data_IF_540975790554
#
_entry.id   IF_540975790554
#
_cell.length_a   1.000
_cell.length_b   1.000
_cell.length_c   1.000
_cell.angle_alpha   90.00
_cell.angle_beta   90.00
_cell.angle_gamma   90.00
#
_symmetry.space_group_name_H-M   'P 1'
#
loop_
_entity.id
_entity.type
_entity.pdbx_description
1 polymer ?
#
# COMPACT_ATOMS: atom_id res chain seq x y z
N UNK A 1 -1.48 20.64 -35.96
CA UNK A 1 -0.61 19.75 -35.19
C UNK A 1 -1.68 18.40 -34.53
N UNK A 2 -1.15 17.21 -34.81
CA UNK A 2 -1.96 15.62 -34.24
C UNK A 2 -1.73 15.74 -33.01
N UNK A 3 -2.41 15.55 -32.22
CA UNK A 3 -2.11 15.57 -30.42
C UNK A 3 -1.50 14.21 -30.29
N UNK A 4 -0.49 14.60 -29.83
CA UNK A 4 0.78 13.42 -29.30
C UNK A 4 -0.37 12.46 -28.52
N UNK A 5 -1.25 12.58 -28.10
CA UNK A 5 -2.43 12.11 -27.01
C UNK A 5 -3.20 10.81 -27.79
N UNK A 6 -3.45 11.10 -29.04
CA UNK A 6 -4.30 10.77 -30.19
C UNK A 6 -3.15 9.42 -30.96
N UNK A 7 -2.24 9.90 -31.39
CA UNK A 7 -0.99 9.38 -31.87
C UNK A 7 -0.76 8.10 -30.83
N UNK A 8 -0.50 8.07 -29.42
CA UNK A 8 -0.37 6.78 -28.23
C UNK A 8 -1.05 6.35 -28.39
N UNK A 9 -1.89 6.81 -28.42
CA UNK A 9 -3.55 5.82 -28.04
C UNK A 9 -3.33 5.09 -29.23
N UNK A 10 -3.37 5.09 -30.56
CA UNK A 10 -3.19 4.40 -31.52
C UNK A 10 -2.25 3.50 -31.57
N UNK A 11 -0.90 3.62 -31.36
CA UNK A 11 0.06 2.64 -31.65
C UNK A 11 0.08 1.64 -30.07
N UNK A 12 -0.83 2.41 -28.87
CA UNK A 12 -1.41 1.34 -27.58
C UNK A 12 -2.53 0.28 -28.10
N UNK A 13 -3.23 0.98 -28.86
CA UNK A 13 -4.79 -0.14 -29.69
C UNK A 13 -4.10 -1.08 -30.51
N UNK A 14 -2.95 -0.62 -31.25
CA UNK A 14 -2.30 -1.82 -32.11
C UNK A 14 -1.83 -2.71 -31.62
N UNK A 15 -0.92 -2.52 -30.78
CA UNK A 15 0.14 -3.77 -30.40
C UNK A 15 -0.56 -4.73 -28.83
N UNK A 16 -2.00 -4.31 -28.85
CA UNK A 16 -2.49 -4.71 -28.05
C UNK A 16 -3.95 -5.75 -28.70
N UNK A 17 -4.24 -5.17 -29.53
CA UNK A 17 -5.91 -5.78 -30.15
C UNK A 17 -5.32 -6.64 -31.37
N UNK A 18 -3.84 -6.90 -32.25
CA UNK A 18 -3.63 -7.36 -32.82
C UNK A 18 -3.54 -6.42 -34.59
N UNK A 19 -3.44 -5.47 -34.20
CA UNK A 19 -2.64 -4.73 -35.08
C UNK A 19 -1.46 -4.58 -35.65
N UNK A 20 -0.64 -4.12 -36.52
CA UNK A 20 0.67 -3.86 -37.18
C UNK A 20 1.49 -3.05 -36.12
N UNK A 21 2.49 -3.25 -36.03
CA UNK A 21 3.59 -2.23 -35.00
C UNK A 21 3.94 -1.30 -35.52
N UNK A 22 3.75 -0.29 -35.32
CA UNK A 22 4.67 1.05 -36.46
C UNK A 22 5.85 0.76 -36.36
N UNK A 23 6.62 1.03 -37.67
CA UNK A 23 8.12 1.00 -37.52
C UNK A 23 8.72 1.57 -37.05
N UNK A 24 7.90 2.82 -36.61
CA UNK A 24 8.91 4.26 -36.19
C UNK A 24 7.97 4.10 -35.16
N UNK A 25 8.83 4.50 -33.92
CA UNK A 25 8.30 4.85 -32.46
C UNK A 25 8.57 6.95 -31.95
N UNK A 26 7.64 7.47 -31.90
CA UNK A 26 8.29 8.74 -31.91
C UNK A 26 9.17 9.12 -30.78
N UNK A 27 9.84 8.03 -29.71
CA UNK A 27 10.57 8.41 -29.05
C UNK A 27 11.11 6.98 -28.43
N UNK A 28 12.13 6.89 -28.06
CA UNK A 28 13.18 5.43 -27.33
C UNK A 28 12.26 4.83 -26.41
N UNK A 29 11.39 6.47 -25.30
CA UNK A 29 10.40 6.00 -24.04
C UNK A 29 9.82 5.24 -24.58
N UNK A 30 8.56 5.79 -25.34
CA UNK A 30 7.62 5.05 -26.30
C UNK A 30 7.77 3.61 -26.41
N UNK A 31 8.89 3.59 -26.90
CA UNK A 31 9.11 2.02 -27.46
C UNK A 31 9.27 1.09 -26.13
N UNK A 32 9.86 1.28 -25.35
CA UNK A 32 10.36 0.69 -24.30
C UNK A 32 8.87 0.81 -23.35
N UNK A 33 8.09 1.23 -23.23
CA UNK A 33 6.59 1.38 -22.81
C UNK A 33 5.84 -0.01 -23.17
N UNK A 34 5.68 0.17 -24.65
CA UNK A 34 5.30 -0.78 -25.25
C UNK A 34 5.75 -1.76 -25.18
N UNK A 35 7.21 -2.42 -25.71
CA UNK A 35 7.92 -3.55 -25.06
C UNK A 35 7.25 -4.24 -23.46
N UNK A 36 7.72 -3.32 -22.59
CA UNK A 36 7.12 -3.71 -20.90
C UNK A 36 5.59 -3.83 -21.69
N UNK A 37 4.41 -3.17 -21.82
CA UNK A 37 3.17 -3.60 -22.11
C UNK A 37 3.19 -4.79 -22.51
N UNK A 38 3.63 -5.26 -23.78
CA UNK A 38 3.71 -6.47 -24.83
C UNK A 38 4.18 -7.59 -23.70
N UNK A 39 5.28 -7.65 -23.08
CA UNK A 39 6.08 -8.48 -22.08
C UNK A 39 5.46 -8.41 -21.14
N UNK A 40 4.20 -7.89 -20.46
CA UNK A 40 3.56 -8.15 -19.55
C UNK A 40 1.59 -8.70 -20.02
N UNK A 41 1.61 -8.39 -21.23
CA UNK A 41 0.50 -8.80 -21.72
C UNK A 41 0.51 -10.41 -22.34
N UNK A 42 1.76 -10.74 -22.98
CA UNK A 42 2.17 -12.15 -23.52
C UNK A 42 2.29 -13.25 -22.18
N UNK A 43 2.84 -12.76 -20.84
CA UNK A 43 2.58 -13.13 -19.47
C UNK A 43 1.02 -13.82 -18.94
N UNK A 44 1.13 -15.02 -19.14
CA UNK A 44 -0.71 -15.72 -18.92
C UNK A 44 -0.56 -15.29 -17.28
N UNK A 45 -1.02 -15.04 -16.50
CA UNK A 45 -1.53 -13.94 -15.28
C UNK A 45 -2.88 -14.69 -15.27
N UNK A 46 -3.44 -15.85 -15.63
CA UNK A 46 -4.75 -15.95 -16.25
C UNK A 46 -5.17 -17.07 -15.31
N UNK A 47 -4.69 -17.88 -14.82
CA UNK A 47 -5.27 -18.75 -13.47
C UNK A 47 -5.92 -17.82 -12.57
N UNK A 48 -6.73 -16.86 -12.82
CA UNK A 48 -7.75 -16.47 -12.12
C UNK A 48 -7.87 -15.07 -11.85
N UNK A 49 -7.24 -14.31 -12.76
CA UNK A 49 -7.68 -13.04 -12.93
C UNK A 49 -7.81 -12.19 -13.93
N UNK A 50 -9.37 -11.65 -13.65
CA UNK A 50 -10.25 -10.55 -14.96
C UNK A 50 -9.32 -9.81 -15.29
N UNK A 51 -8.65 -10.36 -16.66
CA UNK A 51 -7.88 -9.35 -17.66
C UNK A 51 -8.47 -7.80 -17.81
N UNK A 52 -10.05 -8.14 -18.37
CA UNK A 52 -10.55 -6.82 -18.75
C UNK A 52 -10.89 -6.15 -17.53
N UNK A 53 -10.53 -6.61 -16.10
CA UNK A 53 -11.18 -5.63 -14.97
C UNK A 53 -9.55 -4.59 -14.73
N UNK A 54 -8.30 -5.55 -15.09
CA UNK A 54 -6.81 -4.85 -14.61
C UNK A 54 -7.37 -4.08 -15.86
N UNK A 55 -7.13 -4.33 -16.88
CA UNK A 55 -7.03 -3.40 -18.32
C UNK A 55 -8.00 -1.93 -18.32
N UNK A 56 -9.34 -2.35 -17.19
CA UNK A 56 -10.33 -1.11 -17.32
C UNK A 56 -9.33 -0.28 -16.07
N UNK A 57 -9.20 -0.60 -15.37
CA UNK A 57 -8.28 0.09 -14.10
C UNK A 57 -7.14 0.49 -14.83
N UNK A 58 -5.86 0.15 -15.57
CA UNK A 58 -5.04 0.79 -15.71
C UNK A 58 -5.41 1.72 -17.41
N UNK A 59 -6.85 1.65 -18.13
CA UNK A 59 -7.11 2.57 -18.69
C UNK A 59 -7.40 4.15 -18.11
N UNK A 60 -8.48 3.52 -16.95
CA UNK A 60 -8.77 4.59 -15.90
C UNK A 60 -7.87 5.60 -15.24
N UNK A 61 -6.84 4.88 -14.70
CA UNK A 61 -5.40 5.57 -14.09
C UNK A 61 -4.84 6.11 -15.22
N UNK A 62 -5.00 5.79 -16.72
CA UNK A 62 -3.78 6.87 -17.41
C UNK A 62 -5.00 7.65 -17.69
N UNK A 63 -6.28 8.20 -18.02
CA UNK A 63 -6.98 9.01 -18.41
C UNK A 63 -7.15 10.07 -17.26
N UNK A 64 -7.51 9.64 -15.66
CA UNK A 64 -7.31 10.28 -14.76
C UNK A 64 -5.98 11.27 -14.45
N UNK A 65 -4.79 10.48 -15.09
CA UNK A 65 -3.82 11.42 -15.09
C UNK A 65 -3.57 12.35 -16.16
N UNK A 66 -4.38 12.47 -17.03
CA UNK A 66 -4.11 13.53 -18.41
C UNK A 66 -4.72 14.69 -18.36
N UNK A 67 -5.59 14.30 -17.59
CA UNK A 67 -6.24 15.68 -17.02
C UNK A 67 -6.38 16.39 -15.47
N UNK A 68 -5.41 16.64 -14.97
CA UNK A 68 -5.14 17.46 -13.33
C UNK A 68 -3.48 18.13 -13.11
N UNK A 69 -2.73 18.29 -14.25
CA UNK A 69 -2.07 19.46 -14.18
C UNK A 69 -2.86 20.86 -13.84
N UNK A 70 -3.17 21.09 -12.99
CA UNK A 70 -4.31 22.86 -12.36
C UNK A 70 -4.94 22.46 -11.70
N UNK A 71 -5.06 22.90 -10.25
CA UNK A 71 -6.16 23.31 -9.28
C UNK A 71 -6.90 21.46 -9.13
N UNK A 72 -6.61 21.31 -8.11
CA UNK A 72 -7.62 20.54 -6.87
C UNK A 72 -6.74 20.58 -5.81
N UNK A 73 -6.96 21.62 -5.13
CA UNK A 73 -6.95 21.25 -3.54
C UNK A 73 -7.69 19.91 -2.78
N UNK A 74 -7.16 19.09 -2.58
CA UNK A 74 -8.08 18.03 -1.84
C UNK A 74 -8.51 17.07 -2.49
N UNK A 75 -7.68 15.91 -1.81
CA UNK A 75 -8.16 14.50 -1.32
C UNK A 75 -6.57 13.96 -1.76
N UNK A 76 -6.10 14.08 -0.30
CA UNK A 76 -5.18 12.72 0.00
C UNK A 76 -6.00 11.82 0.40
N UNK A 77 -5.47 10.45 -0.82
CA UNK A 77 -6.20 9.02 -0.45
C UNK A 77 -5.20 9.22 0.59
N UNK A 78 -5.48 8.43 2.27
CA UNK A 78 -4.92 8.06 2.60
C UNK A 78 -4.09 6.74 2.95
N UNK A 79 -3.71 6.56 2.11
CA UNK A 79 -2.42 4.90 2.48
C UNK A 79 -2.53 4.62 3.98
N UNK A 80 -3.04 3.77 4.34
CA UNK A 80 -2.88 3.05 5.61
C UNK A 80 -1.26 2.56 5.76
N UNK A 81 -0.48 2.94 6.44
CA UNK A 81 1.13 2.67 6.73
C UNK A 81 1.19 1.93 7.86
N UNK A 82 1.33 0.28 7.37
CA UNK A 82 2.01 -0.86 7.76
C UNK A 82 3.21 -1.43 7.39
N UNK A 83 3.75 -1.31 7.91
CA UNK A 83 5.40 -1.66 7.98
C UNK A 83 6.10 -1.43 6.81
N UNK A 84 6.19 0.06 6.43
CA UNK A 84 6.89 0.08 5.10
C UNK A 84 7.69 1.58 5.36
N UNK A 85 8.21 2.04 6.22
CA UNK A 85 9.12 3.37 5.93
C UNK A 85 10.33 3.27 4.96
N UNK A 86 10.34 2.47 4.94
CA UNK A 86 11.74 1.92 3.41
C UNK A 86 10.97 2.15 2.05
N UNK A 87 9.98 1.36 2.15
CA UNK A 87 8.94 1.30 0.88
C UNK A 87 8.51 3.18 0.22
N UNK A 88 8.44 3.81 1.42
CA UNK A 88 7.50 5.15 1.43
C UNK A 88 9.16 6.01 1.10
N UNK A 89 9.74 6.57 1.28
CA UNK A 89 10.96 6.71 0.86
C UNK A 89 11.18 6.58 -0.68
N UNK A 90 10.92 5.26 -1.17
CA UNK A 90 11.12 5.14 -2.68
C UNK A 90 10.24 5.56 -3.29
N UNK A 91 8.91 6.02 -2.65
CA UNK A 91 7.65 6.81 -3.46
C UNK A 91 8.24 8.18 -3.76
N UNK A 92 8.47 8.40 -2.66
CA UNK A 92 9.18 10.48 -3.00
C UNK A 92 10.48 10.49 -3.58
N UNK A 93 11.21 9.16 -3.53
CA UNK A 93 12.43 9.05 -4.73
C UNK A 93 11.94 8.77 -6.20
N UNK A 94 10.69 8.17 -6.42
CA UNK A 94 10.41 7.37 -8.00
C UNK A 94 9.96 9.11 -9.03
N UNK A 95 10.14 10.19 -8.31
CA UNK A 95 9.77 11.61 -9.08
C UNK A 95 11.05 11.87 -10.01
N UNK A 96 12.42 10.87 -9.80
CA UNK A 96 13.67 11.79 -10.48
C UNK A 96 13.90 10.47 -11.24
N UNK A 97 14.71 11.44 -12.12
CA UNK A 97 15.16 10.45 -13.23
C UNK A 97 15.96 9.10 -13.40
N UNK A 98 16.22 9.42 -11.61
CA UNK A 98 16.94 7.40 -11.15
C UNK A 98 16.21 6.40 -10.53
N UNK A 99 14.58 6.69 -11.42
CA UNK A 99 13.73 5.73 -10.99
C UNK A 99 13.62 5.25 -12.07
N UNK A 100 14.12 4.98 -13.28
CA UNK A 100 14.10 4.53 -14.42
C UNK A 100 15.48 3.05 -14.50
N UNK A 101 16.37 3.40 -13.15
CA UNK A 101 16.82 1.88 -13.22
C UNK A 101 16.82 1.30 -12.05
N UNK A 102 15.43 1.66 -11.19
CA UNK A 102 14.47 0.99 -10.25
C UNK A 102 13.58 0.12 -10.77
N UNK A 103 13.51 -0.32 -12.36
CA UNK A 103 12.31 -1.31 -12.20
C UNK A 103 12.59 -2.70 -11.68
N UNK A 104 11.46 -2.31 -10.66
CA UNK A 104 11.31 -3.61 -9.72
C UNK A 104 10.98 -4.65 -10.53
N UNK A 105 11.39 -6.02 -10.32
CA UNK A 105 11.13 -7.42 -10.83
C UNK A 105 10.24 -8.04 -10.31
N UNK A 106 8.94 -8.21 -10.87
CA UNK A 106 7.71 -8.64 -10.06
C UNK A 106 8.53 -10.41 -10.23
N UNK A 107 8.47 -10.86 -9.24
CA UNK A 107 9.00 -12.51 -9.04
C UNK A 107 7.52 -13.30 -8.97
N UNK A 108 6.49 -12.86 -8.15
CA UNK A 108 4.94 -13.60 -8.49
C UNK A 108 3.84 -12.53 -7.98
N UNK A 109 3.10 -12.73 -8.19
CA UNK A 109 1.64 -11.74 -7.98
C UNK A 109 0.12 -12.71 -7.83
N UNK A 110 -0.27 -12.36 -6.74
CA UNK A 110 -1.44 -13.25 -6.12
C UNK A 110 -2.58 -11.86 -6.39
N UNK A 111 -3.74 -12.23 -7.26
CA UNK A 111 -4.74 -11.55 -6.90
C UNK A 111 -6.54 -12.15 -6.60
N UNK A 112 -6.80 -11.71 -5.62
CA UNK A 112 -7.89 -12.45 -5.24
C UNK A 112 -9.63 -11.19 -4.92
N UNK A 113 -9.66 -11.05 -6.22
CA UNK A 113 -10.53 -9.58 -6.82
C UNK A 113 -9.93 -8.49 -6.18
N UNK A 114 -10.63 -7.72 -4.73
CA UNK A 114 -10.48 -6.68 -4.95
C UNK A 114 -8.62 -6.41 -3.63
N UNK A 115 -8.04 -7.06 -4.14
CA UNK A 115 -6.60 -7.42 -2.94
C UNK A 115 -5.87 -8.44 -4.08
N UNK A 116 -4.98 -7.34 -4.34
CA UNK A 116 -3.47 -8.09 -5.05
C UNK A 116 -2.35 -7.63 -4.40
N UNK A 117 -1.61 -9.15 -4.24
CA UNK A 117 0.33 -8.97 -3.48
C UNK A 117 0.76 -9.03 -4.80
N UNK A 118 1.57 -8.38 -4.87
CA UNK A 118 2.94 -8.55 -5.45
C UNK A 118 3.86 -8.50 -5.12
N UNK A 119 4.81 -9.65 -5.44
CA UNK A 119 6.12 -9.77 -4.98
C UNK A 119 7.32 -9.40 -5.38
N UNK A 120 8.18 -8.67 -5.30
CA UNK A 120 8.83 -7.75 -6.35
C UNK A 120 10.52 -7.92 -5.79
N UNK A 121 11.22 -7.85 -6.60
CA UNK A 121 13.07 -7.90 -6.33
C UNK A 121 13.30 -6.84 -6.09
N UNK A 122 13.54 -6.22 -5.11
CA UNK A 122 14.69 -4.96 -5.22
C UNK A 122 16.04 -5.21 -5.60
N UNK A 123 16.15 -4.17 -6.41
CA UNK A 123 17.50 -4.13 -6.72
C UNK A 123 18.66 -3.59 -5.57
N UNK A 124 19.54 -4.38 -5.27
CA UNK A 124 20.65 -4.57 -4.16
C UNK A 124 21.00 -3.39 -3.99
N UNK A 125 20.39 -2.38 -3.99
CA UNK A 125 21.17 -1.35 -3.79
C UNK A 125 21.34 -0.53 -2.09
N UNK A 126 22.53 -0.84 -1.61
CA UNK A 126 22.74 -0.68 -0.26
C UNK A 126 22.37 1.29 0.14
N UNK A 127 22.35 1.72 -0.99
CA UNK A 127 22.52 3.52 -0.46
C UNK A 127 21.51 4.00 -1.70
N UNK A 128 20.66 5.21 -0.97
CA UNK A 128 19.96 5.52 -1.82
C UNK A 128 20.31 7.19 -1.93
N UNK A 129 20.54 7.64 -2.90
CA UNK A 129 21.04 9.14 -2.64
C UNK A 129 19.47 10.22 -2.49
N UNK A 130 19.46 11.21 -1.49
CA UNK A 130 18.24 12.23 -1.35
C UNK A 130 18.21 13.21 -2.21
N UNK A 131 17.06 12.97 -2.53
CA UNK A 131 16.43 14.11 -3.52
C UNK A 131 16.88 15.37 -2.83
N UNK A 132 17.29 16.39 -3.96
CA UNK A 132 17.83 17.61 -3.67
C UNK A 132 17.12 18.40 -2.30
N UNK A 133 14.99 18.16 -2.32
CA UNK A 133 14.40 19.24 -1.59
C UNK A 133 14.53 18.42 -0.23
N UNK A 134 15.57 17.28 -0.04
CA UNK A 134 15.59 16.25 1.46
C UNK A 134 16.81 16.92 1.74
N UNK A 135 17.70 16.99 0.84
CA UNK A 135 19.43 17.79 1.28
C UNK A 135 19.65 18.79 2.44
N UNK A 136 20.07 18.51 3.39
CA UNK A 136 20.42 19.23 4.63
C UNK A 136 19.21 19.22 5.23
N UNK A 137 18.36 18.81 5.50
CA UNK A 137 16.82 18.11 6.35
C UNK A 137 16.98 16.85 6.68
N UNK A 138 17.91 16.14 6.60
CA UNK A 138 18.18 14.51 6.96
C UNK A 138 19.50 14.80 8.50
N UNK A 139 19.15 13.97 9.22
CA UNK A 139 20.80 13.56 9.97
C UNK A 139 20.71 12.68 10.41
N UNK A 140 21.52 12.10 10.95
CA UNK A 140 21.79 10.79 11.22
C UNK A 140 21.86 10.81 12.75
N UNK A 141 21.86 9.89 13.76
CA UNK A 141 21.81 9.63 15.26
C UNK A 141 22.78 10.92 15.99
N UNK A 142 24.20 11.59 14.83
CA UNK A 142 24.70 12.33 15.91
C UNK A 142 24.88 13.54 15.26
N UNK A 143 23.89 14.32 14.80
CA UNK A 143 23.67 15.31 14.18
C UNK A 143 24.15 15.48 12.90
N UNK A 144 24.94 14.79 11.26
CA UNK A 144 25.95 14.93 10.71
C UNK A 144 24.69 14.85 9.64
N UNK A 145 24.52 15.57 8.66
CA UNK A 145 23.76 15.96 7.63
C UNK A 145 23.76 14.27 6.77
N UNK A 146 23.22 13.53 6.43
CA UNK A 146 23.00 13.07 5.49
C UNK A 146 22.57 13.10 3.66
N UNK A 147 23.89 12.49 2.85
CA UNK A 147 23.98 13.09 1.76
C UNK A 147 22.92 11.83 0.65
N UNK A 148 23.09 10.29 2.03
CA UNK A 148 22.00 9.16 1.15
C UNK A 148 21.48 8.49 2.46
N UNK A 149 20.78 7.90 2.15
CA UNK A 149 20.21 7.04 2.95
C UNK A 149 20.86 5.63 3.08
N UNK A 150 21.31 4.52 3.76
CA UNK A 150 22.03 3.15 3.68
C UNK A 150 20.53 2.39 4.67
N UNK A 151 20.68 1.07 4.08
CA UNK A 151 20.09 -0.04 4.58
C UNK A 151 20.37 0.36 5.77
N UNK A 152 21.32 0.19 6.29
CA UNK A 152 21.84 0.20 7.67
C UNK A 152 21.01 1.62 9.13
N UNK A 153 20.76 2.76 8.11
CA UNK A 153 20.17 3.73 8.65
C UNK A 153 19.03 4.29 8.36
N UNK A 154 18.50 3.60 7.59
CA UNK A 154 16.91 4.19 7.38
C UNK A 154 16.24 4.16 7.71
N UNK A 155 16.36 3.28 9.68
CA UNK A 155 15.34 3.52 10.43
C UNK A 155 15.88 4.88 11.73
N UNK A 156 16.87 5.66 11.33
CA UNK A 156 17.57 6.05 12.19
C UNK A 156 18.08 7.58 11.72
N UNK A 157 16.87 8.09 11.39
CA UNK A 157 16.57 9.53 10.31
C UNK A 157 16.39 10.35 11.63
N UNK A 158 16.62 11.82 11.34
CA UNK A 158 16.92 12.86 12.35
C UNK A 158 16.25 14.16 11.61
N UNK A 159 15.70 14.91 11.83
CA UNK A 159 15.95 16.24 11.85
C UNK A 159 16.84 17.50 12.18
N UNK A 160 17.39 18.76 11.85
CA UNK A 160 18.43 19.53 12.65
C UNK A 160 18.56 19.70 13.75
N UNK A 161 16.99 19.48 14.54
CA UNK A 161 16.86 19.49 15.99
C UNK A 161 17.00 19.06 16.99
N UNK A 162 17.12 17.11 16.17
CA UNK A 162 17.18 15.82 17.05
C UNK A 162 15.88 15.34 16.90
N UNK A 163 15.15 15.73 16.13
CA UNK A 163 13.59 14.76 16.24
C UNK A 163 13.70 14.14 15.56
N UNK A 164 13.19 12.55 15.60
CA UNK A 164 13.28 11.44 14.84
C UNK A 164 12.36 11.47 13.84
N UNK A 165 12.29 11.35 12.43
CA UNK A 165 12.16 11.10 11.48
C UNK A 165 10.98 9.61 10.92
N UNK A 166 9.55 10.13 10.90
CA UNK A 166 9.04 8.32 10.87
C UNK A 166 8.06 8.15 9.71
N UNK A 167 8.55 9.37 9.10
CA UNK A 167 7.42 8.96 7.79
C UNK A 167 7.95 10.11 6.63
N UNK A 168 7.36 10.21 5.60
CA UNK A 168 7.70 11.15 4.47
C UNK A 168 6.66 11.23 3.32
N UNK A 169 6.00 12.76 3.73
CA UNK A 169 4.97 13.37 2.84
C UNK A 169 5.05 14.59 2.17
N UNK A 170 4.77 14.30 0.92
CA UNK A 170 5.19 15.69 -0.28
C UNK A 170 6.44 16.21 -0.39
N UNK A 171 7.16 15.40 -0.39
CA UNK A 171 8.89 16.42 -0.20
C UNK A 171 8.67 16.53 1.92
N UNK A 172 8.32 16.38 2.31
CA UNK A 172 7.99 17.24 3.68
C UNK A 172 8.63 16.09 4.69
N UNK A 173 9.47 16.02 5.40
CA UNK A 173 9.78 14.71 6.37
C UNK A 173 8.55 15.13 8.03
N UNK A 174 8.02 14.00 8.39
CA UNK A 174 6.97 13.73 9.66
C UNK A 174 8.04 13.02 10.52
N UNK A 175 8.40 13.86 11.68
CA UNK A 175 8.82 13.64 12.56
C UNK A 175 7.50 12.58 13.45
N UNK A 176 7.90 12.18 14.45
CA UNK A 176 7.26 11.28 15.65
C UNK A 176 6.24 11.93 16.16
N UNK A 177 6.70 12.93 16.70
CA UNK A 177 5.86 13.89 17.60
C UNK A 177 4.88 14.60 16.73
N UNK A 178 4.94 15.03 15.61
CA UNK A 178 3.79 15.25 13.87
C UNK A 178 3.33 14.19 13.96
N UNK A 179 3.40 12.83 13.62
CA UNK A 179 2.95 11.50 13.68
C UNK A 179 1.88 11.20 14.46
N UNK A 180 1.94 11.54 15.52
CA UNK A 180 1.38 11.51 17.15
C UNK A 180 0.46 12.24 16.79
N UNK A 181 0.58 13.91 16.85
CA UNK A 181 -0.29 14.46 16.69
C UNK A 181 -1.03 14.55 15.53
N UNK A 182 -1.03 14.29 14.30
CA UNK A 182 -1.66 13.69 13.01
C UNK A 182 -2.52 12.88 13.40
N UNK A 183 -2.08 11.62 13.75
CA UNK A 183 -3.06 10.42 14.54
C UNK A 183 -3.77 10.66 15.47
N UNK A 184 -3.63 11.58 16.44
CA UNK A 184 -5.02 12.05 17.46
C UNK A 184 -5.78 12.90 16.79
N UNK A 185 -5.85 13.72 15.95
CA UNK A 185 -6.16 14.95 15.50
C UNK A 185 -7.24 14.10 14.18
N UNK A 186 -6.69 12.92 13.44
CA UNK A 186 -7.00 12.47 12.17
C UNK A 186 -8.19 11.28 12.71
N UNK A 187 -7.91 10.84 14.30
CA UNK A 187 -8.69 9.94 14.09
C UNK A 187 -9.79 9.69 15.49
N UNK A 188 -10.87 8.67 15.06
CA UNK A 188 -12.18 8.41 16.22
C UNK A 188 -11.19 7.49 16.79
N UNK A 189 -11.47 7.46 18.67
CA UNK A 189 -10.84 6.25 18.92
C UNK A 189 -12.16 6.16 19.99
N UNK A 190 -12.34 4.66 19.39
CA UNK A 190 -13.63 4.03 20.12
C UNK A 190 -13.00 2.55 21.24
N UNK A 191 -13.30 2.69 22.33
CA UNK A 191 -13.22 1.49 23.10
C UNK A 191 -14.29 0.27 23.09
N UNK A 192 -15.34 1.15 22.96
CA UNK A 192 -16.70 -0.23 22.95
C UNK A 192 -16.81 -0.70 21.79
N UNK A 193 -16.73 -1.92 21.96
CA UNK A 193 -16.89 -3.01 20.59
C UNK A 193 -18.16 -3.39 20.20
N UNK A 194 -18.88 -2.70 21.29
CA UNK A 194 -20.71 -2.94 20.64
C UNK A 194 -21.32 -2.00 19.97
N UNK A 195 -20.59 -0.35 20.01
CA UNK A 195 -20.86 0.57 19.28
C UNK A 195 -20.00 0.98 17.51
N UNK A 196 -18.89 0.06 16.90
CA UNK A 196 -18.24 -0.09 15.83
C UNK A 196 -19.09 -0.51 14.45
N UNK A 197 -20.36 -0.66 14.95
CA UNK A 197 -21.44 -1.06 13.65
C UNK A 197 -21.79 0.69 13.47
N UNK A 198 -22.05 1.69 14.16
CA UNK A 198 -22.53 2.97 14.42
C UNK A 198 -21.97 3.74 13.43
N UNK A 199 -20.58 3.61 13.10
CA UNK A 199 -19.27 4.35 11.98
C UNK A 199 -19.21 3.30 11.20
N UNK A 200 -19.98 2.35 10.68
CA UNK A 200 -19.57 1.90 9.46
C UNK A 200 -20.67 1.46 8.49
N UNK A 201 -20.39 0.98 6.70
CA UNK A 201 -21.55 1.25 5.92
C UNK A 201 -21.47 -0.09 5.92
N UNK A 202 -20.64 -1.62 7.15
CA UNK A 202 -20.63 -2.70 6.83
C UNK A 202 -20.55 -3.26 7.81
N UNK A 203 -21.28 -4.38 8.15
CA UNK A 203 -20.76 -5.22 9.69
C UNK A 203 -19.81 -5.25 9.42
N UNK A 204 -19.08 -4.68 11.13
CA UNK A 204 -17.62 -5.31 11.89
C UNK A 204 -17.95 -6.73 12.32
N UNK A 205 -16.94 -7.29 12.23
CA UNK A 205 -17.20 -8.77 12.52
C UNK A 205 -15.98 -9.19 13.31
N UNK A 206 -16.04 -9.38 14.78
CA UNK A 206 -15.11 -9.48 15.75
C UNK A 206 -14.54 -10.56 15.49
N UNK A 207 -13.36 -11.48 15.93
CA UNK A 207 -12.49 -12.81 15.71
C UNK A 207 -13.00 -13.74 17.11
N UNK A 208 -13.75 -14.72 16.93
CA UNK A 208 -14.39 -15.55 18.06
C UNK A 208 -13.07 -16.05 19.11
N UNK A 209 -12.15 -15.85 18.39
CA UNK A 209 -10.45 -16.71 18.92
C UNK A 209 -9.45 -15.73 18.74
N UNK A 210 -9.17 -15.14 20.26
CA UNK A 210 -7.45 -14.30 20.01
C UNK A 210 -6.69 -14.93 20.83
N UNK A 211 -5.58 -15.01 20.80
CA UNK A 211 -4.69 -15.59 21.74
C UNK A 211 -4.70 -15.43 22.99
N UNK A 212 -4.20 -16.16 24.15
CA UNK A 212 -4.33 -15.68 25.23
C UNK A 212 -3.71 -14.33 25.75
N UNK A 213 -4.24 -13.36 26.59
CA UNK A 213 -3.77 -12.18 26.81
C UNK A 213 -3.77 -11.09 25.81
N UNK A 214 -4.22 -11.44 25.14
CA UNK A 214 -4.77 -10.48 24.42
C UNK A 214 -6.39 -10.09 24.10
N UNK A 215 -6.64 -8.82 24.43
CA UNK A 215 -7.70 -8.51 24.39
C UNK A 215 -8.37 -7.18 23.38
N UNK A 216 -9.16 -7.16 22.82
CA UNK A 216 -10.04 -5.53 22.20
C UNK A 216 -9.56 -4.81 23.56
N UNK A 217 -8.90 -3.91 22.56
CA UNK A 217 -8.11 -2.57 23.06
C UNK A 217 -9.26 -1.37 22.58
N UNK A 218 -9.31 -1.49 21.09
CA UNK A 218 -9.89 -0.15 20.50
C UNK A 218 -9.91 -0.32 19.51
N UNK A 219 -10.76 0.35 18.56
CA UNK A 219 -11.00 0.42 17.00
C UNK A 219 -10.50 2.22 16.48
N UNK A 220 -9.75 2.05 15.57
CA UNK A 220 -9.38 3.24 15.34
C UNK A 220 -10.28 3.58 13.35
N UNK A 221 -10.85 4.82 13.68
CA UNK A 221 -11.66 5.45 12.37
C UNK A 221 -10.97 6.41 11.57
N UNK A 222 -11.02 6.79 10.44
CA UNK A 222 -9.93 8.03 10.61
C UNK A 222 -11.35 9.04 10.40
N UNK A 223 -11.54 10.05 10.45
CA UNK A 223 -12.59 11.37 10.75
C UNK A 223 -12.13 11.98 8.80
N UNK A 224 -13.10 12.20 8.70
CA UNK A 224 -13.19 13.25 6.66
C UNK A 224 -12.57 14.92 7.01
N UNK A 225 -12.43 15.73 6.28
CA UNK A 225 -12.28 17.04 6.04
C UNK A 225 -12.87 17.93 7.30
N UNK A 226 -13.99 17.11 7.38
CA UNK A 226 -15.24 18.16 8.42
C UNK A 226 -14.44 17.64 10.07
N UNK A 227 -14.21 16.30 9.81
CA UNK A 227 -13.57 15.91 11.28
C UNK A 227 -14.89 15.09 12.10
N UNK A 228 -15.89 14.83 11.02
CA UNK A 228 -16.51 13.49 11.40
C UNK A 228 -16.26 12.05 10.73
N UNK A 229 -16.83 11.01 11.45
CA UNK A 229 -16.79 9.68 11.22
C UNK A 229 -18.31 9.29 10.96
N UNK A 230 -18.26 9.23 9.47
CA UNK A 230 -19.96 8.75 9.35
C UNK A 230 -19.95 7.61 8.12
N UNK A 231 -20.65 6.38 8.29
CA UNK A 231 -20.41 5.24 7.96
C UNK A 231 -19.08 5.49 6.73
N UNK A 232 -17.96 5.39 7.36
CA UNK A 232 -16.93 4.91 6.77
C UNK A 232 -16.97 3.67 6.46
N UNK A 233 -15.76 3.42 5.09
CA UNK A 233 -15.31 1.86 5.05
C UNK A 233 -14.53 1.63 5.33
N UNK A 234 -13.99 2.03 6.85
CA UNK A 234 -12.35 1.37 6.98
C UNK A 234 -12.60 1.59 8.80
N UNK A 235 -12.07 0.58 9.65
CA UNK A 235 -11.84 0.31 10.66
C UNK A 235 -11.04 -0.42 10.87
N UNK A 236 -9.97 -0.12 12.00
CA UNK A 236 -8.77 -0.84 12.29
C UNK A 236 -8.91 -1.35 13.65
N UNK A 237 -8.76 -2.30 14.03
CA UNK A 237 -9.03 -2.67 14.56
C UNK A 237 -7.48 -2.96 15.61
N UNK A 238 -7.75 -3.17 17.14
CA UNK A 238 -6.51 -3.49 17.82
C UNK A 238 -6.59 -4.17 19.43
N UNK A 239 -5.98 -5.44 19.23
CA UNK A 239 -6.31 -6.61 20.34
C UNK A 239 -4.86 -6.54 21.38
N UNK A 240 -4.87 -5.84 21.79
CA UNK A 240 -3.27 -5.87 22.92
C UNK A 240 -3.04 -6.52 23.91
N UNK A 241 -1.98 -7.43 24.23
CA UNK A 241 -1.49 -7.63 25.42
C UNK A 241 -0.82 -6.90 26.21
N UNK A 242 -1.58 -6.40 27.41
CA UNK A 242 -1.08 -5.09 28.25
C UNK A 242 0.50 -5.81 29.14
N UNK A 243 1.13 -7.28 29.01
CA UNK A 243 1.80 -7.19 30.21
C UNK A 243 2.96 -7.30 29.39
N UNK A 244 3.16 -7.40 27.64
CA UNK A 244 4.25 -7.22 26.94
C UNK A 244 3.87 -5.93 25.62
N UNK A 245 2.70 -5.18 25.49
CA UNK A 245 2.74 -4.04 24.96
C UNK A 245 2.88 -4.49 23.70
N UNK A 246 2.81 -5.93 23.18
CA UNK A 246 2.56 -6.13 21.58
C UNK A 246 0.55 -6.15 21.46
N UNK A 247 0.87 -6.15 20.39
CA UNK A 247 -0.61 -5.91 19.78
C UNK A 247 -1.32 -6.84 18.25
N UNK A 248 -2.57 -7.32 18.15
CA UNK A 248 -2.80 -7.96 16.74
C UNK A 248 -3.60 -6.94 16.58
N UNK A 249 -3.27 -6.55 14.93
CA UNK A 249 -3.64 -5.52 14.38
C UNK A 249 -5.21 -5.95 13.12
N UNK A 250 -5.69 -6.06 12.97
CA UNK A 250 -6.84 -6.43 12.03
C UNK A 250 -7.78 -5.31 11.66
N UNK A 251 -7.37 -5.08 10.03
CA UNK A 251 -8.38 -4.24 9.51
C UNK A 251 -9.49 -5.05 8.93
N UNK A 252 -10.78 -3.89 8.75
CA UNK A 252 -11.91 -4.62 7.96
C UNK A 252 -12.70 -3.31 7.40
N UNK A 253 -12.37 -3.41 5.63
CA UNK A 253 -12.99 -2.58 4.95
C UNK A 253 -13.87 -3.15 3.65
N UNK A 254 -14.96 -2.32 4.00
CA UNK A 254 -16.12 -2.79 3.10
C UNK A 254 -15.33 -2.86 1.54
N UNK A 255 -15.42 -4.25 0.72
CA UNK A 255 -15.40 -4.55 -0.57
C UNK A 255 -15.99 -3.69 -2.03
N UNK A 256 -15.28 -2.77 -2.17
CA UNK A 256 -15.76 -2.00 -3.72
C UNK A 256 -14.47 -2.17 -4.01
N UNK A 257 -14.60 -1.28 -5.57
CA UNK A 257 -13.51 -0.96 -6.34
C UNK A 257 -12.39 0.75 -5.55
N UNK A 258 -13.34 1.40 -4.23
CA UNK A 258 -12.34 2.17 -4.12
C UNK A 258 -11.55 1.94 -3.08
N UNK A 259 -11.98 0.68 -2.12
CA UNK A 259 -11.33 0.32 -0.96
C UNK A 259 -10.19 -1.10 -1.87
N UNK A 260 -10.48 -1.43 -3.17
CA UNK A 260 -9.66 -2.50 -3.74
C UNK A 260 -8.16 -1.72 -3.24
N UNK A 261 -6.75 -2.86 -2.94
CA UNK A 261 -5.85 -1.75 -2.76
C UNK A 261 -4.71 -3.17 -3.50
N UNK A 262 -3.64 -2.70 -3.51
CA UNK A 262 -2.30 -3.55 -4.59
C UNK A 262 -1.18 -3.25 -3.07
N UNK A 263 -0.95 -4.74 -2.43
CA UNK A 263 0.84 -4.63 -1.99
C UNK A 263 1.54 -4.85 -2.50
N UNK A 264 2.39 -4.34 -2.80
CA UNK A 264 4.13 -4.81 -3.03
C UNK A 264 5.12 -4.68 -1.71
N UNK A 265 5.55 -6.19 -1.73
CA UNK A 265 6.52 -6.59 -1.14
C UNK A 265 7.97 -7.40 -1.51
N UNK A 266 8.98 -7.44 -0.86
CA UNK A 266 10.21 -8.48 -1.10
C UNK A 266 10.00 -9.29 -0.46
N UNK A 267 9.20 -9.59 0.50
CA UNK A 267 8.75 -10.84 1.09
C UNK A 267 8.08 -11.67 0.56
N UNK A 268 8.36 -13.13 0.69
CA UNK A 268 6.98 -14.37 0.31
C UNK A 268 5.61 -13.68 0.32
N UNK A 269 5.23 -14.34 -0.87
CA UNK A 269 3.66 -14.39 -1.09
C UNK A 269 3.40 -15.85 -1.33
N UNK A 270 2.54 -16.11 -0.39
CA UNK A 270 1.81 -17.58 -0.51
C UNK A 270 0.12 -17.55 -0.42
N UNK A 271 -0.40 -18.58 -1.39
CA UNK A 271 -1.75 -18.68 -1.20
C UNK A 271 -1.90 -19.38 -0.13
N UNK A 272 -2.96 -18.81 0.23
CA UNK A 272 -3.62 -19.68 1.56
C UNK A 272 -5.47 -19.71 1.06
N UNK A 273 -5.48 -20.70 2.55
CA UNK A 273 -7.50 -20.47 2.29
C UNK A 273 -8.03 -20.52 3.64
N UNK A 274 -8.96 -19.57 3.97
CA UNK A 274 -9.60 -19.13 5.35
C UNK A 274 -10.79 -19.31 5.13
N UNK A 275 -11.65 -20.73 5.85
CA UNK A 275 -12.81 -20.58 5.96
C UNK A 275 -13.64 -21.28 4.35
N UNK A 276 -12.74 -21.69 3.42
CA UNK A 276 -12.89 -22.14 2.37
C UNK A 276 -12.55 -20.84 0.98
N UNK A 277 -12.03 -19.78 1.56
CA UNK A 277 -11.97 -18.72 0.40
C UNK A 277 -10.89 -18.53 0.38
N UNK A 278 -10.12 -17.96 -0.66
CA UNK A 278 -8.51 -17.60 -0.56
C UNK A 278 -8.43 -16.33 -0.24
N UNK A 279 -7.08 -16.26 0.50
CA UNK A 279 -6.39 -16.03 1.01
C UNK A 279 -4.59 -15.42 0.50
N UNK A 280 -4.60 -14.20 0.76
CA UNK A 280 -2.94 -14.54 0.48
C UNK A 280 -1.99 -14.40 1.97
N UNK A 281 -1.37 -14.72 2.21
CA UNK A 281 0.09 -14.58 3.11
C UNK A 281 1.35 -14.08 2.80
N UNK A 282 1.54 -13.14 3.29
CA UNK A 282 2.51 -12.45 2.94
C UNK A 282 3.50 -12.91 4.18
N UNK A 283 5.21 -13.01 3.69
CA UNK A 283 5.75 -13.25 4.98
C UNK A 283 5.83 -13.57 6.21
N UNK A 284 4.86 -14.86 5.97
CA UNK A 284 4.40 -15.66 7.16
C UNK A 284 3.58 -14.74 8.31
N UNK A 285 3.76 -13.16 8.18
CA UNK A 285 2.99 -12.69 8.85
C UNK A 285 2.19 -11.84 9.09
N UNK A 286 1.57 -11.49 7.85
CA UNK A 286 0.28 -10.36 7.24
C UNK A 286 -0.54 -11.78 6.17
N UNK A 287 -2.01 -11.77 6.88
CA UNK A 287 -2.70 -12.48 6.02
C UNK A 287 -3.83 -11.15 5.86
N UNK A 288 -4.67 -11.77 4.46
CA UNK A 288 -5.71 -10.53 3.71
C UNK A 288 -6.21 -12.03 2.64
N UNK A 289 -7.42 -11.00 3.15
CA UNK A 289 -8.59 -12.12 2.36
C UNK A 289 -9.94 -11.38 1.91
N UNK A 290 -10.54 -11.64 1.42
CA UNK A 290 -12.10 -11.40 1.29
C UNK A 290 -13.16 -12.64 1.94
N UNK A 291 -14.27 -11.97 2.19
CA UNK A 291 -15.38 -12.15 2.73
C UNK A 291 -16.12 -11.86 3.31
N UNK A 292 -17.77 -12.15 2.61
CA UNK A 292 -18.98 -11.77 2.46
C UNK A 292 -18.31 -9.71 2.72
N UNK A 293 -18.69 -9.61 1.28
CA UNK A 293 -17.86 -7.89 0.81
C UNK A 293 -17.39 -7.28 1.77
N UNK A 294 -16.21 -7.84 2.74
CA UNK A 294 -15.41 -7.42 3.55
C UNK A 294 -14.41 -7.80 3.19
N UNK A 295 -13.16 -6.87 2.75
CA UNK A 295 -11.95 -6.94 3.20
C UNK A 295 -11.17 -7.00 4.30
N UNK A 296 -10.20 -8.19 4.55
CA UNK A 296 -9.76 -8.44 5.68
C UNK A 296 -8.05 -8.21 5.39
N UNK A 297 -7.37 -7.33 6.82
CA UNK A 297 -6.22 -7.81 7.01
C UNK A 297 -5.86 -7.82 8.13
N UNK A 298 -4.76 -9.24 8.47
CA UNK A 298 -4.47 -9.10 9.93
C UNK A 298 -3.03 -9.52 10.04
N UNK A 299 -2.66 -8.66 10.98
CA UNK A 299 -0.71 -9.10 11.35
C UNK A 299 -0.96 -8.84 13.06
N UNK A 300 0.42 -9.23 13.57
CA UNK A 300 1.16 -9.03 14.72
C UNK A 300 1.96 -8.04 14.49
N UNK A 301 2.02 -6.84 15.57
CA UNK A 301 3.16 -6.16 16.00
C UNK A 301 4.47 -6.85 15.60
N UNK A 302 5.40 -6.19 14.91
CA UNK A 302 6.65 -6.65 14.92
C UNK A 302 6.92 -8.19 14.22
N UNK A 303 5.64 -9.08 14.10
CA UNK A 303 5.82 -10.35 13.16
C UNK A 303 5.65 -11.45 14.28
N UNK A 304 5.20 -11.15 15.36
CA UNK A 304 5.30 -12.00 16.53
C UNK A 304 4.51 -12.84 16.93
N UNK A 305 3.45 -12.81 15.57
CA UNK A 305 2.20 -14.14 15.76
C UNK A 305 3.01 -15.23 14.60
N UNK A 306 2.45 -16.28 14.90
CA UNK A 306 2.73 -17.45 13.68
C UNK A 306 1.95 -17.63 12.94
N UNK A 307 2.33 -18.20 11.63
CA UNK A 307 1.07 -18.45 10.58
C UNK A 307 -0.01 -19.06 10.99
N UNK A 308 -0.25 -20.21 12.12
CA UNK A 308 -0.77 -20.78 12.99
C UNK A 308 -1.68 -20.12 13.71
N UNK A 309 -1.02 -19.24 14.20
CA UNK A 309 -1.76 -17.92 15.10
C UNK A 309 -2.81 -16.96 13.94
N UNK A 310 -2.15 -16.60 12.79
CA UNK A 310 -2.90 -15.52 12.36
C UNK A 310 -4.21 -16.40 11.66
N UNK A 311 -4.19 -17.92 10.94
CA UNK A 311 -4.40 -18.87 10.17
C UNK A 311 -5.95 -19.06 11.67
N UNK A 312 -5.77 -19.34 12.94
CA UNK A 312 -7.10 -19.54 14.06
C UNK A 312 -7.99 -18.35 14.38
N UNK A 313 -7.10 -17.08 14.11
CA UNK A 313 -7.86 -15.85 14.67
C UNK A 313 -8.83 -15.87 12.92
N UNK A 314 -8.16 -16.00 12.30
CA UNK A 314 -8.81 -15.73 10.53
C UNK A 314 -9.93 -16.50 10.55
N UNK A 315 -10.13 -17.98 11.15
CA UNK A 315 -11.15 -19.13 10.76
C UNK A 315 -11.56 -18.56 11.71
N UNK A 316 -11.71 -17.72 13.05
CA UNK A 316 -12.75 -17.58 13.70
C UNK A 316 -13.93 -16.48 13.20
N UNK A 317 -13.64 -16.10 12.11
CA UNK A 317 -14.58 -14.56 11.32
C UNK A 317 -15.52 -15.82 11.50
N UNK A 318 -16.67 -15.34 11.21
CA UNK A 318 -18.07 -16.04 10.60
C UNK A 318 -18.83 -15.15 10.25
#
# INVERSE_FOLDING_TARGET
MTNIKDHFSKETEACFYGGEVPDEFESQESKELMELGRSLYIRDFSEGSNKEAVMRKIKNNMEAKGDNIMNRTGKIKRITVTAASLALVLVALMQTTFAQELLEKVKNSISLGNITAIQVEHPKQDTYPLPEELKGKIFDKDGKPLEAIKGENAGDLYTAAGEKIVDFSNGQVITETQKVKMDQEGKLIVKDSGKLNDYTCFKVVMPGYIPEGYKFDRAEFYKDNEGNVNRTKYIDLYFTNTANGKYIFMQQRASDEESAYEISTDGEIEKAKVNGVDAVLIDGRTLDWEYNDVLYGLSGKEGHLSKSELMKIAKSIK
#
